data_IF_843886362279
#
_entry.id   IF_843886362279
#
_cell.length_a   1.000
_cell.length_b   1.000
_cell.length_c   1.000
_cell.angle_alpha   90.00
_cell.angle_beta   90.00
_cell.angle_gamma   90.00
#
_symmetry.space_group_name_H-M   'P 1'
#
loop_
_entity.id
_entity.type
_entity.pdbx_description
1 polymer ?
#
# COMPACT_ATOMS: atom_id res chain seq x y z
N UNK A 1 -41.12 58.14 3.77
CA UNK A 1 -39.50 58.29 4.21
C UNK A 1 -38.92 57.29 3.45
N UNK A 2 -37.85 57.22 2.76
CA UNK A 2 -37.21 56.55 2.45
C UNK A 2 -36.44 56.04 2.86
N UNK A 3 -36.47 54.56 2.63
CA UNK A 3 -35.72 53.16 3.13
C UNK A 3 -34.14 53.12 3.14
N UNK A 4 -33.67 54.43 2.34
CA UNK A 4 -32.19 54.34 1.51
C UNK A 4 -31.72 55.20 3.17
N UNK A 5 -32.68 56.28 3.51
CA UNK A 5 -32.40 57.19 5.39
C UNK A 5 -31.78 56.19 6.17
N UNK A 6 -32.98 55.50 6.64
CA UNK A 6 -32.38 54.20 7.50
C UNK A 6 -31.48 53.38 7.24
N UNK A 7 -31.37 53.16 6.30
CA UNK A 7 -29.63 51.88 5.36
C UNK A 7 -28.51 53.11 5.79
N UNK A 8 -28.72 53.87 5.74
CA UNK A 8 -27.22 55.32 6.05
C UNK A 8 -26.77 55.37 7.34
N UNK A 9 -27.99 55.42 8.10
CA UNK A 9 -28.01 55.15 9.70
C UNK A 9 -27.61 54.21 10.39
N UNK A 10 -27.09 52.95 9.39
CA UNK A 10 -27.37 51.91 9.86
C UNK A 10 -25.50 51.57 9.92
N UNK A 11 -24.86 52.17 8.90
CA UNK A 11 -23.69 51.84 8.67
C UNK A 11 -22.73 52.25 9.18
N UNK A 12 -21.65 51.52 9.72
CA UNK A 12 -20.84 52.32 10.71
C UNK A 12 -20.17 53.30 10.08
N UNK A 13 -19.80 53.84 10.78
CA UNK A 13 -18.70 55.75 9.99
C UNK A 13 -17.34 54.64 9.32
N UNK A 14 -17.32 54.85 7.87
CA UNK A 14 -16.26 55.19 7.49
C UNK A 14 -15.22 55.55 7.99
N UNK A 15 -14.42 54.92 8.57
CA UNK A 15 -13.24 55.12 8.92
C UNK A 15 -12.09 54.96 8.02
N UNK A 16 -11.11 56.31 7.80
CA UNK A 16 -10.62 57.02 7.16
C UNK A 16 -9.14 55.51 6.91
N UNK A 17 -8.90 55.50 5.79
CA UNK A 17 -7.60 54.09 5.58
C UNK A 17 -6.62 54.53 6.89
N UNK A 18 -6.29 55.68 6.51
CA UNK A 18 -5.21 56.40 7.49
C UNK A 18 -5.08 55.95 8.87
N UNK A 19 -6.31 56.40 9.39
CA UNK A 19 -6.79 55.68 10.51
C UNK A 19 -6.78 54.15 11.24
N UNK A 20 -7.63 53.68 10.60
CA UNK A 20 -7.10 51.63 10.61
C UNK A 20 -5.91 51.68 10.10
N UNK A 21 -4.46 51.89 9.62
CA UNK A 21 -3.62 51.90 9.60
C UNK A 21 -3.01 52.20 10.60
N UNK A 22 -3.24 52.96 11.32
CA UNK A 22 -2.80 54.06 12.67
C UNK A 22 -3.13 52.42 14.03
N UNK A 23 -4.76 52.28 13.42
CA UNK A 23 -4.81 51.21 14.82
C UNK A 23 -4.45 49.61 14.82
N UNK A 24 -3.75 49.56 13.29
CA UNK A 24 -2.94 48.53 13.13
C UNK A 24 -1.72 48.39 13.74
N UNK A 25 -1.54 49.25 13.24
CA UNK A 25 0.47 49.57 14.01
C UNK A 25 0.55 49.70 15.75
N UNK A 26 -0.34 50.50 15.61
CA UNK A 26 -0.38 50.50 17.55
C UNK A 26 -1.27 49.02 18.44
N UNK A 27 -1.85 48.21 17.75
CA UNK A 27 -2.12 47.11 18.12
C UNK A 27 -1.25 46.01 17.99
N UNK A 28 -0.33 46.15 16.80
CA UNK A 28 1.11 45.77 16.62
C UNK A 28 2.16 45.98 17.78
N UNK A 29 2.03 46.73 17.82
CA UNK A 29 3.26 47.57 19.02
C UNK A 29 2.97 46.94 20.40
N UNK A 30 1.67 46.98 20.05
CA UNK A 30 0.52 46.36 22.26
C UNK A 30 1.24 45.36 21.74
N UNK A 31 0.95 44.03 20.86
CA UNK A 31 1.14 43.12 20.78
C UNK A 31 2.48 42.47 20.68
N UNK A 32 3.86 43.20 20.31
CA UNK A 32 4.74 42.81 20.21
C UNK A 32 5.72 43.35 21.93
N UNK A 33 5.16 44.51 22.69
CA UNK A 33 5.69 44.69 23.71
C UNK A 33 4.69 43.78 24.85
N UNK A 34 3.79 43.09 24.56
CA UNK A 34 3.38 41.62 25.89
C UNK A 34 4.28 40.35 25.19
N UNK A 35 4.53 40.08 23.74
CA UNK A 35 5.69 39.18 23.55
C UNK A 35 6.80 39.36 24.19
N UNK A 36 7.50 40.85 24.19
CA UNK A 36 8.59 40.72 25.01
C UNK A 36 8.62 40.36 26.83
N UNK A 37 7.65 41.26 26.96
CA UNK A 37 7.15 40.46 28.38
C UNK A 37 6.93 39.28 28.56
N UNK A 38 6.44 38.64 27.72
CA UNK A 38 5.83 37.49 28.58
C UNK A 38 6.77 36.22 27.77
N UNK A 39 7.93 36.45 27.03
CA UNK A 39 9.29 35.63 26.71
C UNK A 39 10.18 36.19 27.73
N UNK A 40 9.93 37.31 28.86
CA UNK A 40 11.10 37.29 29.52
C UNK A 40 12.10 38.26 29.00
N UNK A 41 12.29 38.83 27.19
CA UNK A 41 13.07 39.23 27.17
C UNK A 41 13.10 40.60 27.76
N UNK A 42 12.82 41.55 28.15
CA UNK A 42 12.73 42.79 28.71
C UNK A 42 13.92 42.42 30.11
N UNK A 43 12.87 41.96 30.83
CA UNK A 43 14.11 41.19 32.45
C UNK A 43 15.84 40.75 31.63
N UNK A 44 15.71 40.09 30.32
CA UNK A 44 17.16 39.86 30.24
C UNK A 44 18.36 40.62 29.94
N UNK A 45 17.53 41.72 29.15
CA UNK A 45 18.04 42.96 28.31
C UNK A 45 18.45 43.86 29.42
N UNK A 46 17.78 43.94 30.59
CA UNK A 46 17.57 44.92 31.77
C UNK A 46 19.30 43.89 32.78
N UNK A 47 19.03 42.57 32.62
CA UNK A 47 20.15 42.38 33.56
C UNK A 47 21.39 42.28 32.57
N UNK A 48 21.28 41.99 31.61
CA UNK A 48 22.46 42.06 30.34
C UNK A 48 23.15 44.06 30.75
N UNK A 49 22.26 44.64 30.90
CA UNK A 49 22.81 46.11 30.68
C UNK A 49 23.49 46.27 32.16
N UNK A 50 22.68 46.12 33.25
CA UNK A 50 23.31 45.85 34.58
C UNK A 50 24.64 45.08 34.52
N UNK A 51 25.02 43.62 33.97
CA UNK A 51 26.06 43.32 34.03
C UNK A 51 27.22 44.17 33.21
N UNK A 52 27.02 44.51 32.10
CA UNK A 52 28.21 45.55 31.19
C UNK A 52 28.59 46.20 31.78
N UNK A 53 27.72 47.70 32.86
CA UNK A 53 27.99 47.96 33.66
C UNK A 53 28.85 47.83 35.11
N UNK A 54 28.70 46.92 35.06
CA UNK A 54 28.70 46.18 36.92
C UNK A 54 30.19 45.50 36.60
N UNK A 55 30.32 45.32 35.05
CA UNK A 55 31.96 44.42 34.67
C UNK A 55 33.00 45.55 33.70
N UNK A 56 32.25 47.12 33.53
CA UNK A 56 32.75 48.31 32.70
C UNK A 56 32.90 47.75 31.02
N UNK A 57 31.79 46.68 30.83
CA UNK A 57 31.89 46.01 29.40
C UNK A 57 31.84 47.24 28.53
N UNK A 58 32.07 47.30 27.38
CA UNK A 58 31.65 48.22 26.62
C UNK A 58 30.52 47.37 25.67
N UNK A 59 29.56 48.73 25.69
CA UNK A 59 28.33 48.00 25.28
C UNK A 59 28.20 48.11 23.35
N UNK A 60 29.21 48.34 22.48
CA UNK A 60 29.49 48.00 21.40
C UNK A 60 30.57 47.11 21.26
N UNK A 61 30.78 46.19 22.14
CA UNK A 61 31.59 45.34 22.46
C UNK A 61 29.93 43.73 21.34
N UNK A 62 30.58 43.48 20.49
CA UNK A 62 29.91 42.75 19.63
C UNK A 62 30.08 41.24 19.98
N UNK A 63 30.84 40.90 21.29
CA UNK A 63 30.50 39.92 22.13
C UNK A 63 30.02 40.10 23.82
N UNK A 64 29.86 40.85 23.63
CA UNK A 64 28.98 41.22 25.16
C UNK A 64 27.87 40.34 25.13
N UNK A 65 26.69 39.95 23.92
CA UNK A 65 26.05 39.33 24.30
C UNK A 65 26.30 37.43 24.49
N UNK A 66 27.26 37.13 23.76
CA UNK A 66 27.85 35.83 23.84
C UNK A 66 28.52 35.34 25.62
N UNK A 67 29.33 36.72 26.04
CA UNK A 67 30.06 36.56 27.03
C UNK A 67 28.82 36.42 28.05
N UNK A 68 27.71 37.40 28.03
CA UNK A 68 26.77 37.11 29.17
C UNK A 68 26.36 36.26 28.99
N UNK A 69 25.43 35.31 28.14
CA UNK A 69 25.06 34.16 27.94
C UNK A 69 25.95 32.98 28.39
N UNK A 70 27.04 32.79 27.95
CA UNK A 70 28.09 32.39 28.65
C UNK A 70 28.04 32.06 29.67
N UNK A 71 28.22 32.93 30.56
CA UNK A 71 28.10 33.23 32.19
C UNK A 71 26.83 32.60 33.07
N UNK A 72 25.76 32.92 32.13
CA UNK A 72 24.15 32.06 32.31
C UNK A 72 24.42 30.34 31.85
N UNK A 73 25.13 30.01 31.21
CA UNK A 73 24.83 28.40 31.07
C UNK A 73 26.27 27.78 32.24
N UNK A 74 26.76 28.43 33.11
CA UNK A 74 27.75 28.38 34.19
C UNK A 74 27.41 27.81 35.21
N UNK A 75 26.17 27.71 35.44
CA UNK A 75 25.81 27.78 36.84
C UNK A 75 23.69 27.99 36.83
N UNK A 76 23.38 27.59 35.82
CA UNK A 76 21.98 27.84 35.94
C UNK A 76 21.45 26.52 36.03
N UNK A 77 20.41 25.88 37.05
CA UNK A 77 19.67 24.78 36.82
C UNK A 77 18.81 24.47 35.80
N UNK A 78 18.22 25.55 35.20
CA UNK A 78 17.82 25.52 34.07
C UNK A 78 18.07 24.87 32.63
N UNK A 79 20.13 25.05 32.66
CA UNK A 79 20.85 24.62 31.83
C UNK A 79 21.20 22.81 31.66
N UNK A 80 21.26 22.50 32.80
CA UNK A 80 21.50 20.97 33.33
C UNK A 80 20.09 20.32 33.11
N UNK A 81 18.71 20.84 33.32
CA UNK A 81 17.92 20.78 32.54
C UNK A 81 17.60 20.36 30.96
N UNK A 82 17.88 21.20 30.67
CA UNK A 82 17.62 21.72 29.12
C UNK A 82 18.88 20.28 28.51
N UNK A 83 19.93 20.33 28.81
CA UNK A 83 20.95 19.45 28.52
C UNK A 83 20.22 17.96 28.81
N UNK A 84 19.58 17.12 29.81
CA UNK A 84 18.73 16.62 30.27
C UNK A 84 17.67 16.01 29.08
N UNK A 85 16.68 17.15 28.82
CA UNK A 85 15.88 17.28 28.23
C UNK A 85 16.64 17.10 26.56
N UNK A 86 17.45 17.17 26.39
CA UNK A 86 17.82 17.43 24.93
C UNK A 86 18.29 15.97 24.70
N UNK A 87 18.73 15.11 25.92
CA UNK A 87 19.99 13.89 25.79
C UNK A 87 18.51 13.11 25.31
N UNK A 88 17.12 13.39 26.75
CA UNK A 88 15.70 12.32 26.84
C UNK A 88 15.26 12.45 25.71
N UNK A 89 14.98 13.56 24.74
CA UNK A 89 14.41 14.11 23.79
C UNK A 89 14.88 12.84 22.45
N UNK A 90 16.58 13.30 22.27
CA UNK A 90 17.28 12.40 21.44
C UNK A 90 16.64 10.73 21.84
N UNK A 91 16.96 10.56 22.30
CA UNK A 91 16.72 9.08 23.11
C UNK A 91 15.02 8.66 22.44
N UNK A 92 14.07 9.49 22.93
CA UNK A 92 12.51 9.19 22.52
C UNK A 92 13.11 9.39 20.85
N UNK A 93 13.45 10.13 20.31
CA UNK A 93 13.34 10.08 18.63
C UNK A 93 14.21 8.65 18.10
N UNK A 94 14.73 7.99 18.58
CA UNK A 94 15.71 7.23 18.65
C UNK A 94 14.33 5.58 18.73
N UNK A 95 13.75 5.96 19.89
CA UNK A 95 13.02 4.37 20.41
C UNK A 95 11.53 4.98 19.36
N UNK A 96 10.89 5.87 18.91
CA UNK A 96 10.07 6.29 18.34
C UNK A 96 10.32 5.40 16.67
N UNK A 97 11.97 5.84 16.36
CA UNK A 97 12.18 5.02 14.80
C UNK A 97 12.40 3.99 14.86
N UNK A 98 12.74 3.35 15.82
CA UNK A 98 13.02 2.11 15.94
C UNK A 98 11.45 1.11 16.21
N UNK A 99 10.20 1.50 17.04
CA UNK A 99 9.23 1.58 17.06
C UNK A 99 8.50 1.36 15.42
N UNK A 100 8.64 2.94 14.85
CA UNK A 100 8.33 3.03 13.51
C UNK A 100 8.52 1.71 12.52
N UNK A 101 9.79 1.83 12.67
CA UNK A 101 10.54 0.52 12.04
C UNK A 101 9.65 -1.30 12.42
N UNK A 102 9.48 -1.37 13.55
CA UNK A 102 9.01 -2.82 13.85
C UNK A 102 7.37 -2.80 13.54
N UNK A 103 6.55 -1.79 13.36
CA UNK A 103 5.49 -1.58 13.12
C UNK A 103 5.26 -1.81 11.40
N UNK A 104 6.05 -1.03 10.61
CA UNK A 104 5.92 -1.20 9.26
C UNK A 104 6.47 -2.55 9.30
N UNK A 105 7.54 -3.30 9.73
CA UNK A 105 7.68 -4.79 10.01
C UNK A 105 6.48 -5.12 9.78
N UNK A 106 5.78 -5.53 11.06
CA UNK A 106 4.69 -6.12 11.44
C UNK A 106 3.44 -6.18 10.44
N UNK A 107 3.20 -4.87 10.18
CA UNK A 107 2.17 -4.63 8.87
C UNK A 107 2.38 -5.67 7.62
N UNK A 108 3.59 -5.56 7.30
CA UNK A 108 4.44 -6.29 5.78
C UNK A 108 3.79 -7.55 6.40
N UNK A 109 4.39 -8.05 7.62
CA UNK A 109 4.00 -9.45 7.85
C UNK A 109 2.63 -10.57 8.35
N UNK A 110 1.66 -8.88 8.67
CA UNK A 110 0.29 -9.43 8.47
C UNK A 110 -0.12 -9.34 7.26
N UNK A 111 0.14 -8.57 6.32
CA UNK A 111 -0.09 -8.26 5.18
C UNK A 111 -0.11 -9.52 4.04
N UNK A 112 1.23 -10.34 4.07
CA UNK A 112 1.71 -11.50 3.66
C UNK A 112 0.65 -12.76 4.02
N UNK A 113 0.98 -12.92 5.76
CA UNK A 113 0.02 -14.04 6.12
C UNK A 113 -2.10 -13.70 5.46
N UNK A 114 -2.15 -12.72 5.26
CA UNK A 114 -3.50 -12.55 4.88
C UNK A 114 -3.77 -13.17 3.26
N UNK A 115 -2.53 -12.94 2.35
CA UNK A 115 -2.54 -13.29 1.16
C UNK A 115 -2.14 -14.69 1.71
N UNK A 116 -1.52 -15.25 2.32
CA UNK A 116 -1.35 -16.75 2.40
C UNK A 116 -2.39 -17.46 2.62
N UNK A 117 -3.49 -16.56 3.14
CA UNK A 117 -4.53 -17.20 4.11
C UNK A 117 -6.20 -17.36 3.06
N UNK A 118 -5.95 -16.36 2.32
CA UNK A 118 -6.59 -15.94 1.08
C UNK A 118 -6.47 -16.82 0.03
N UNK A 119 -4.79 -17.41 -0.07
CA UNK A 119 -4.59 -18.38 -1.14
C UNK A 119 -4.91 -19.48 -0.69
N UNK A 120 -4.71 -19.70 0.79
CA UNK A 120 -5.46 -21.16 0.91
C UNK A 120 -6.83 -21.58 0.95
N UNK A 121 -7.36 -20.42 1.54
CA UNK A 121 -8.63 -20.63 1.30
C UNK A 121 -9.02 -21.17 -0.36
N UNK A 122 -8.73 -20.20 -1.16
CA UNK A 122 -8.91 -20.75 -2.93
C UNK A 122 -8.69 -21.79 -2.87
N UNK A 123 -7.02 -22.06 -2.81
CA UNK A 123 -6.90 -23.72 -3.24
C UNK A 123 -7.66 -24.44 -2.16
N UNK A 124 -7.98 -24.96 -0.83
CA UNK A 124 -8.91 -25.74 -0.67
C UNK A 124 -10.39 -25.50 -1.57
N UNK A 125 -10.78 -24.81 -1.67
CA UNK A 125 -12.22 -24.91 -2.63
C UNK A 125 -11.86 -25.21 -4.02
N UNK A 126 -10.90 -24.91 -4.81
CA UNK A 126 -10.73 -25.66 -5.89
C UNK A 126 -10.36 -27.01 -6.00
N UNK A 127 -9.41 -27.31 -5.03
CA UNK A 127 -8.29 -28.36 -5.48
C UNK A 127 -8.49 -29.05 -3.71
N UNK A 128 -9.68 -29.61 -3.21
CA UNK A 128 -9.88 -29.98 -1.73
C UNK A 128 -9.09 -31.67 -1.67
N UNK A 129 -8.78 -32.20 -2.64
CA UNK A 129 -8.46 -33.69 -2.38
C UNK A 129 -7.26 -33.50 -3.01
N UNK A 130 -6.29 -32.74 -3.54
CA UNK A 130 -5.07 -32.64 -4.27
C UNK A 130 -4.08 -32.22 -3.72
N UNK A 131 -3.14 -32.29 -4.09
CA UNK A 131 -2.01 -31.62 -3.08
C UNK A 131 -0.97 -30.52 -4.31
N UNK A 132 -1.35 -31.40 -5.61
CA UNK A 132 -0.46 -30.28 -6.82
C UNK A 132 -1.24 -30.37 -7.95
N UNK A 133 -1.49 -29.37 -8.51
CA UNK A 133 -2.60 -29.32 -9.88
C UNK A 133 -1.80 -28.94 -10.97
N UNK A 134 -1.81 -29.46 -12.31
CA UNK A 134 -1.63 -28.39 -13.41
C UNK A 134 -2.11 -27.80 -13.95
N UNK A 135 -1.79 -26.67 -14.29
CA UNK A 135 -2.01 -25.02 -14.96
C UNK A 135 -3.86 -25.76 -15.93
N UNK A 136 -3.53 -27.01 -16.13
CA UNK A 136 -5.18 -27.37 -16.95
C UNK A 136 -5.72 -27.66 -16.14
N UNK A 137 -5.49 -28.63 -14.95
CA UNK A 137 -6.90 -29.12 -13.91
C UNK A 137 -7.17 -27.52 -13.43
N UNK A 138 -6.09 -26.68 -13.31
CA UNK A 138 -6.70 -25.94 -12.20
C UNK A 138 -7.55 -24.60 -13.29
N UNK A 139 -7.38 -24.56 -14.90
CA UNK A 139 -8.15 -24.01 -15.30
C UNK A 139 -9.83 -24.30 -15.93
N UNK A 140 -9.72 -26.29 -15.80
CA UNK A 140 -10.72 -26.83 -15.87
C UNK A 140 -11.41 -26.32 -15.24
N UNK A 141 -11.27 -26.39 -13.06
CA UNK A 141 -11.84 -26.23 -11.88
C UNK A 141 -12.21 -24.73 -12.04
N UNK A 142 -11.41 -23.72 -12.14
CA UNK A 142 -12.42 -22.23 -12.38
C UNK A 142 -13.14 -22.42 -13.76
N UNK A 143 -13.35 -22.40 -14.87
CA UNK A 143 -13.81 -22.08 -16.14
C UNK A 143 -15.12 -23.33 -16.10
N UNK A 144 -14.71 -24.79 -16.04
CA UNK A 144 -15.55 -25.84 -15.94
C UNK A 144 -15.21 -26.53 -17.41
N UNK A 145 -15.58 -27.87 -17.49
CA UNK A 145 -15.23 -29.31 -18.90
C UNK A 145 -16.81 -29.00 -19.40
N UNK A 146 -17.26 -28.53 -19.67
CA UNK A 146 -18.73 -28.70 -20.64
C UNK A 146 -17.73 -29.00 -22.36
N UNK A 147 -18.31 -30.13 -22.37
CA UNK A 147 -18.53 -30.76 -23.84
C UNK A 147 -19.56 -30.85 -24.66
N UNK A 148 -19.63 -29.98 -25.96
CA UNK A 148 -20.95 -29.54 -26.47
C UNK A 148 -20.92 -31.53 -27.38
N UNK A 149 -22.68 -30.95 -27.30
CA UNK A 149 -22.58 -33.14 -27.95
C UNK A 149 -22.79 -32.68 -29.59
N UNK A 150 -22.61 -32.27 -29.94
CA UNK A 150 -22.50 -31.95 -32.02
C UNK A 150 -20.58 -32.37 -32.14
N UNK A 151 -20.17 -31.71 -31.51
CA UNK A 151 -18.93 -31.94 -31.85
C UNK A 151 -17.88 -32.58 -30.84
N UNK A 152 -18.12 -33.10 -29.69
CA UNK A 152 -17.40 -33.71 -29.22
C UNK A 152 -16.59 -33.04 -28.41
N UNK A 153 -16.39 -31.29 -28.39
CA UNK A 153 -15.16 -30.51 -28.11
C UNK A 153 -15.55 -30.06 -26.84
N UNK A 154 -14.52 -30.08 -25.37
CA UNK A 154 -14.50 -29.41 -24.47
C UNK A 154 -14.63 -27.61 -24.49
N UNK A 155 -16.10 -26.72 -24.78
CA UNK A 155 -16.03 -25.49 -25.09
C UNK A 155 -15.31 -24.52 -24.60
N UNK A 156 -15.13 -24.90 -23.55
CA UNK A 156 -13.65 -24.22 -22.34
C UNK A 156 -12.20 -24.10 -22.99
N UNK A 157 -12.43 -24.99 -23.30
CA UNK A 157 -10.93 -25.30 -23.77
C UNK A 157 -10.53 -24.36 -25.38
N UNK A 158 -11.32 -23.92 -25.98
CA UNK A 158 -11.56 -23.07 -27.33
C UNK A 158 -11.11 -21.60 -26.46
N UNK A 159 -11.47 -21.64 -25.41
CA UNK A 159 -10.75 -20.18 -24.75
C UNK A 159 -9.80 -20.16 -24.02
N UNK A 160 -8.96 -20.62 -24.29
CA UNK A 160 -8.07 -20.85 -23.62
C UNK A 160 -6.52 -19.81 -23.70
N UNK A 161 -5.75 -18.98 -22.86
CA UNK A 161 -5.01 -18.04 -23.42
C UNK A 161 -3.99 -18.58 -24.13
N UNK A 162 -3.34 -17.47 -24.86
CA UNK A 162 -2.36 -18.23 -25.94
C UNK A 162 -1.36 -18.91 -25.32
N UNK A 163 -1.15 -18.50 -24.27
CA UNK A 163 0.20 -19.07 -23.52
C UNK A 163 0.19 -20.77 -22.99
N UNK A 164 -1.11 -20.88 -23.29
CA UNK A 164 -1.23 -22.84 -23.04
C UNK A 164 -0.96 -23.32 -24.81
N UNK A 165 -0.51 -22.44 -25.73
CA UNK A 165 0.31 -23.37 -26.93
C UNK A 165 1.10 -24.30 -26.72
N UNK A 166 2.12 -23.95 -25.78
CA UNK A 166 2.60 -24.71 -25.29
C UNK A 166 2.10 -25.83 -24.27
N UNK A 167 2.03 -27.02 -24.81
CA UNK A 167 1.28 -28.07 -24.46
C UNK A 167 1.97 -28.48 -23.22
N UNK A 168 3.42 -28.85 -23.70
CA UNK A 168 4.19 -29.39 -22.68
C UNK A 168 4.50 -28.76 -21.49
N UNK A 169 4.36 -26.72 -21.33
CA UNK A 169 4.63 -26.42 -20.22
C UNK A 169 3.17 -26.26 -19.67
N UNK A 170 2.18 -26.51 -19.98
CA UNK A 170 0.63 -26.13 -19.34
C UNK A 170 0.83 -27.75 -19.06
N UNK A 171 1.32 -28.72 -19.07
CA UNK A 171 0.36 -30.15 -18.45
C UNK A 171 1.88 -30.64 -17.50
N UNK A 172 2.67 -30.34 -17.66
CA UNK A 172 3.99 -30.98 -17.59
C UNK A 172 4.11 -29.93 -15.97
N UNK A 173 3.57 -28.58 -16.07
CA UNK A 173 4.10 -27.81 -14.92
C UNK A 173 2.82 -28.32 -14.02
N UNK A 174 3.26 -28.36 -12.27
CA UNK A 174 2.39 -28.58 -11.26
C UNK A 174 2.76 -27.28 -10.18
N UNK A 175 1.57 -27.17 -9.51
CA UNK A 175 1.62 -26.21 -8.77
C UNK A 175 1.10 -26.86 -7.45
N UNK A 176 1.71 -26.56 -6.15
CA UNK A 176 1.83 -27.01 -5.19
C UNK A 176 0.69 -26.34 -4.33
N UNK A 177 0.04 -26.65 -3.34
CA UNK A 177 -0.11 -25.46 -2.02
C UNK A 177 0.20 -24.63 -2.20
N UNK A 178 1.61 -24.82 -1.71
CA UNK A 178 2.46 -24.19 -0.99
C UNK A 178 3.16 -22.97 -1.94
N UNK A 179 3.41 -23.59 -3.01
CA UNK A 179 3.90 -22.23 -4.06
C UNK A 179 2.76 -21.47 -4.79
N UNK A 180 1.39 -22.00 -4.68
CA UNK A 180 0.43 -21.08 -5.15
C UNK A 180 -0.12 -20.33 -4.08
N UNK A 181 0.85 -20.16 -2.95
CA UNK A 181 0.56 -19.67 -1.31
C UNK A 181 1.62 -18.01 -2.13
N UNK A 182 3.02 -18.30 -2.54
CA UNK A 182 3.82 -17.70 -2.76
C UNK A 182 3.71 -16.99 -4.05
N UNK A 183 2.89 -17.94 -5.37
CA UNK A 183 2.27 -16.95 -6.22
C UNK A 183 1.35 -15.69 -6.06
N UNK A 184 0.31 -16.08 -5.34
CA UNK A 184 -0.35 -15.03 -5.03
C UNK A 184 0.47 -14.02 -3.89
N UNK A 185 1.04 -14.19 -2.67
CA UNK A 185 1.90 -13.53 -2.21
C UNK A 185 2.56 -11.93 -3.55
N UNK A 186 3.00 -13.01 -4.50
CA UNK A 186 4.13 -12.00 -5.51
C UNK A 186 2.94 -11.22 -6.06
N UNK A 187 1.36 -11.48 -6.23
CA UNK A 187 0.72 -11.10 -7.23
C UNK A 187 0.61 -9.19 -7.09
N UNK A 188 0.56 -8.96 -8.51
CA UNK A 188 -0.24 -7.24 -8.25
C UNK A 188 -1.54 -7.26 -8.36
N UNK A 189 -1.87 -5.48 -7.63
CA UNK A 189 -3.13 -5.62 -7.16
C UNK A 189 -4.47 -5.36 -7.72
N UNK A 190 -4.30 -5.68 -8.69
CA UNK A 190 -5.66 -5.72 -9.55
C UNK A 190 -5.76 -7.26 -9.79
N UNK A 191 -5.01 -8.25 -9.58
CA UNK A 191 -5.32 -9.50 -9.67
C UNK A 191 -5.85 -10.01 -8.21
N UNK A 192 -5.18 -9.36 -7.21
CA UNK A 192 -5.04 -9.94 -5.78
C UNK A 192 -6.25 -9.08 -5.15
N UNK A 193 -6.80 -7.91 -5.58
CA UNK A 193 -8.41 -7.80 -5.68
C UNK A 193 -9.35 -8.40 -6.05
N UNK A 194 -9.12 -9.19 -7.71
CA UNK A 194 -9.77 -9.79 -8.25
C UNK A 194 -10.35 -10.61 -7.43
N UNK A 195 -9.02 -11.93 -6.82
CA UNK A 195 -9.00 -12.99 -5.91
C UNK A 195 -10.10 -12.81 -4.88
N UNK A 196 -10.06 -11.48 -4.06
CA UNK A 196 -10.62 -11.20 -2.68
C UNK A 196 -11.75 -11.00 -3.25
N UNK A 197 -12.57 -10.19 -4.59
CA UNK A 197 -13.58 -9.30 -4.40
C UNK A 197 -14.23 -10.41 -4.90
N UNK A 198 -13.59 -10.73 -6.50
CA UNK A 198 -15.16 -11.67 -6.74
C UNK A 198 -14.46 -13.45 -6.92
N UNK A 199 -13.51 -13.42 -7.39
CA UNK A 199 -13.01 -15.01 -7.07
C UNK A 199 -13.63 -15.86 -5.90
N UNK A 200 -13.09 -15.38 -4.39
CA UNK A 200 -13.28 -15.75 -3.42
C UNK A 200 -14.52 -16.10 -2.97
N UNK A 201 -15.67 -14.92 -3.09
CA UNK A 201 -17.08 -14.74 -3.28
C UNK A 201 -17.70 -15.83 -4.15
N UNK A 202 -17.09 -15.45 -5.57
CA UNK A 202 -17.76 -17.00 -5.98
C UNK A 202 -18.06 -18.40 -5.84
N UNK A 203 -16.26 -18.87 -5.39
CA UNK A 203 -16.38 -19.91 -5.04
C UNK A 203 -17.09 -20.35 -3.36
N UNK A 204 -17.06 -19.43 -2.69
CA UNK A 204 -18.27 -19.56 -1.58
C UNK A 204 -19.53 -19.59 -1.81
N UNK A 205 -20.24 -19.20 -2.87
CA UNK A 205 -21.44 -19.03 -3.19
C UNK A 205 -21.87 -20.60 -4.09
N UNK A 206 -20.64 -21.11 -4.50
CA UNK A 206 -20.68 -22.28 -5.75
C UNK A 206 -20.67 -23.73 -4.58
N UNK A 207 -21.24 -24.72 -4.92
CA UNK A 207 -21.46 -26.09 -4.78
C UNK A 207 -20.03 -26.52 -4.79
N UNK A 208 -19.10 -27.38 -3.63
CA UNK A 208 -18.44 -28.16 -3.80
C UNK A 208 -17.75 -29.03 -4.84
N UNK A 209 -16.75 -28.56 -5.66
CA UNK A 209 -16.78 -29.33 -7.32
C UNK A 209 -17.12 -28.60 -8.55
N UNK A 210 -18.12 -27.14 -8.27
CA UNK A 210 -18.70 -26.59 -9.02
C UNK A 210 -17.32 -25.44 -9.57
N UNK A 211 -17.30 -25.17 -10.88
CA UNK A 211 -16.77 -24.58 -11.21
C UNK A 211 -17.53 -22.80 -11.26
N UNK A 212 -16.33 -21.70 -10.72
CA UNK A 212 -17.18 -20.68 -10.25
C UNK A 212 -17.19 -19.96 -11.77
N UNK A 213 -16.77 -19.98 -12.68
CA UNK A 213 -17.15 -19.62 -14.01
C UNK A 213 -17.71 -19.87 -14.99
N UNK A 214 -18.19 -21.59 -14.98
CA UNK A 214 -19.11 -22.05 -15.78
C UNK A 214 -20.19 -21.36 -16.51
N UNK A 215 -20.85 -21.15 -15.75
CA UNK A 215 -22.55 -20.53 -15.85
C UNK A 215 -22.16 -19.47 -17.00
N UNK A 216 -21.44 -18.37 -16.17
CA UNK A 216 -21.34 -17.23 -17.35
C UNK A 216 -20.78 -17.39 -18.60
N UNK A 217 -19.56 -18.35 -18.43
CA UNK A 217 -18.51 -18.39 -20.00
C UNK A 217 -19.48 -19.41 -20.84
N UNK A 218 -20.82 -20.40 -20.24
CA UNK A 218 -21.97 -20.87 -21.05
C UNK A 218 -22.32 -19.91 -21.94
N UNK A 219 -23.10 -19.12 -20.70
CA UNK A 219 -23.94 -17.73 -21.35
C UNK A 219 -23.40 -17.12 -22.30
N UNK A 220 -22.08 -16.73 -21.78
CA UNK A 220 -21.26 -15.99 -22.97
C UNK A 220 -21.31 -16.52 -24.51
N UNK A 221 -21.09 -18.30 -24.38
CA UNK A 221 -21.16 -18.60 -25.28
C UNK A 221 -22.06 -18.92 -26.54
N UNK A 222 -23.18 -19.25 -25.26
CA UNK A 222 -24.59 -19.03 -25.63
C UNK A 222 -25.24 -18.21 -26.81
N UNK A 223 -24.60 -16.99 -26.01
CA UNK A 223 -25.17 -15.15 -26.54
C UNK A 223 -24.05 -14.91 -27.78
N UNK A 224 -22.98 -15.44 -27.93
CA UNK A 224 -22.53 -15.43 -29.23
C UNK A 224 -22.68 -15.76 -30.39
N UNK A 225 -23.99 -16.66 -30.61
CA UNK A 225 -24.81 -17.64 -31.74
C UNK A 225 -23.03 -17.98 -32.42
N UNK A 226 -22.62 -18.51 -32.20
CA UNK A 226 -21.55 -19.47 -32.88
C UNK A 226 -21.65 -20.73 -32.91
N UNK A 227 -22.14 -21.18 -32.24
CA UNK A 227 -22.25 -22.90 -31.83
C UNK A 227 -24.12 -23.68 -32.51
N UNK A 228 -23.95 -24.57 -33.41
CA UNK A 228 -22.60 -25.61 -33.38
C UNK A 228 -21.18 -25.20 -34.19
N UNK A 229 -21.56 -24.48 -35.38
CA UNK A 229 -20.98 -24.13 -36.59
C UNK A 229 -19.36 -23.52 -36.82
N UNK A 230 -19.09 -22.54 -35.84
CA UNK A 230 -18.37 -21.75 -36.31
C UNK A 230 -17.59 -21.44 -34.79
N UNK A 231 -16.99 -22.60 -33.79
CA UNK A 231 -16.41 -22.66 -32.90
C UNK A 231 -15.28 -22.08 -33.03
N UNK A 232 -14.21 -22.46 -33.55
CA UNK A 232 -12.90 -22.10 -34.04
C UNK A 232 -13.48 -20.39 -33.05
N UNK A 233 -14.36 -19.79 -33.67
CA UNK A 233 -14.40 -17.99 -33.22
C UNK A 233 -14.20 -17.73 -31.80
N UNK A 234 -14.64 -18.63 -31.52
CA UNK A 234 -15.24 -18.41 -29.45
C UNK A 234 -13.92 -17.78 -28.74
N UNK A 235 -12.71 -17.73 -29.44
CA UNK A 235 -11.70 -17.30 -28.70
C UNK A 235 -11.66 -15.91 -28.87
N UNK A 236 -12.36 -15.36 -30.01
CA UNK A 236 -12.28 -13.73 -30.95
C UNK A 236 -13.84 -13.21 -30.08
N UNK A 237 -14.79 -14.27 -29.81
CA UNK A 237 -15.93 -13.48 -29.72
C UNK A 237 -16.39 -13.15 -27.84
N UNK A 238 -15.74 -14.78 -27.49
CA UNK A 238 -15.65 -14.77 -25.89
C UNK A 238 -14.51 -14.41 -25.16
N UNK A 239 -14.44 -13.72 -24.78
CA UNK A 239 -13.03 -12.68 -23.77
C UNK A 239 -12.60 -13.45 -22.29
N UNK A 240 -11.99 -13.91 -22.19
CA UNK A 240 -11.91 -14.32 -20.38
C UNK A 240 -11.92 -13.03 -19.62
N UNK A 241 -12.25 -13.16 -18.26
CA UNK A 241 -11.61 -11.79 -18.00
C UNK A 241 -10.17 -11.44 -17.69
N UNK A 242 -9.34 -10.56 -17.45
CA UNK A 242 -8.25 -10.27 -17.33
C UNK A 242 -7.41 -10.21 -16.17
N UNK A 243 -7.91 -10.49 -15.34
CA UNK A 243 -7.57 -10.82 -13.79
C UNK A 243 -7.21 -12.37 -13.92
N UNK A 244 -8.31 -12.63 -14.09
CA UNK A 244 -8.02 -14.78 -14.26
C UNK A 244 -7.04 -15.05 -15.50
N UNK A 245 -6.74 -14.05 -16.29
CA UNK A 245 -5.46 -14.68 -17.44
C UNK A 245 -4.43 -14.32 -16.45
N UNK A 246 -4.21 -13.33 -16.34
CA UNK A 246 -3.10 -12.62 -15.27
C UNK A 246 -2.67 -14.07 -14.25
N UNK A 247 -4.00 -14.29 -13.48
CA UNK A 247 -3.66 -15.54 -12.69
C UNK A 247 -2.75 -16.53 -13.15
N UNK A 248 -3.31 -17.08 -14.16
CA UNK A 248 -3.14 -18.35 -15.22
C UNK A 248 -1.44 -17.76 -15.75
N UNK A 249 -1.51 -16.93 -16.27
CA UNK A 249 0.24 -16.12 -16.19
C UNK A 249 1.17 -16.56 -15.21
N UNK A 250 0.70 -15.76 -14.11
CA UNK A 250 1.62 -16.08 -13.00
C UNK A 250 2.14 -17.19 -12.51
N UNK A 251 1.01 -18.18 -12.65
CA UNK A 251 0.82 -20.01 -12.12
C UNK A 251 1.86 -20.44 -13.40
N UNK A 252 1.82 -19.83 -14.47
CA UNK A 252 2.63 -20.59 -15.68
C UNK A 252 3.96 -20.46 -15.88
N UNK A 253 4.07 -18.94 -14.93
CA UNK A 253 5.45 -18.61 -14.86
C UNK A 253 6.41 -18.93 -13.34
N UNK A 254 5.63 -20.06 -12.59
CA UNK A 254 5.74 -20.37 -11.38
C UNK A 254 6.61 -19.33 -10.32
N UNK A 255 6.95 -19.50 -9.24
CA UNK A 255 7.09 -18.82 -8.45
C UNK A 255 8.46 -18.16 -8.62
N UNK A 256 8.98 -16.60 -8.41
CA UNK A 256 9.69 -15.80 -9.34
C UNK A 256 10.96 -16.39 -8.19
N UNK A 257 11.18 -16.98 -7.03
CA UNK A 257 12.33 -17.11 -6.25
C UNK A 257 12.79 -19.04 -6.77
N UNK A 258 12.01 -20.10 -7.23
CA UNK A 258 12.34 -21.06 -7.32
C UNK A 258 13.59 -21.62 -8.30
N UNK A 259 13.88 -22.31 -7.52
CA UNK A 259 15.91 -22.60 -7.89
C UNK A 259 15.07 -23.60 -9.22
N UNK A 260 16.38 -23.36 -10.39
CA UNK A 260 15.80 -24.09 -11.25
C UNK A 260 16.25 -25.35 -10.89
N UNK A 261 14.91 -26.16 -11.85
CA UNK A 261 14.39 -27.26 -11.63
C UNK A 261 15.55 -28.61 -11.52
N UNK A 262 16.28 -28.69 -10.35
CA UNK A 262 17.19 -30.17 -10.57
C UNK A 262 16.93 -30.91 -11.62
N UNK A 263 18.07 -30.49 -12.40
CA UNK A 263 18.37 -31.79 -13.28
C UNK A 263 18.26 -33.05 -12.78
N UNK A 264 17.34 -33.93 -13.21
CA UNK A 264 17.58 -34.90 -12.73
C UNK A 264 18.82 -35.80 -13.62
N UNK A 265 19.78 -35.66 -12.75
CA UNK A 265 20.44 -36.27 -13.48
C UNK A 265 20.25 -38.09 -13.26
N UNK A 266 19.33 -38.21 -14.74
CA UNK A 266 19.35 -39.83 -15.34
C UNK A 266 20.80 -40.45 -14.77
N UNK A 267 19.96 -41.18 -13.63
CA UNK A 267 20.77 -42.12 -12.38
C UNK A 267 21.46 -43.12 -13.82
N UNK A 268 21.98 -43.34 -15.09
CA UNK A 268 22.53 -44.06 -15.41
C UNK A 268 22.23 -45.49 -14.93
N UNK A 269 21.57 -46.85 -15.23
CA UNK A 269 21.36 -48.23 -15.28
C UNK A 269 22.80 -48.30 -16.24
N UNK A 270 23.69 -48.82 -15.22
CA UNK A 270 24.49 -49.58 -15.92
C UNK A 270 24.38 -50.77 -15.71
N UNK A 271 23.78 -51.14 -16.91
CA UNK A 271 24.04 -52.70 -16.83
C UNK A 271 24.54 -53.71 -16.66
N UNK A 272 25.08 -54.16 -15.35
CA UNK A 272 25.97 -55.70 -15.13
C UNK A 272 26.13 -56.15 -16.16
N UNK A 273 27.23 -56.02 -17.13
CA UNK A 273 27.66 -56.90 -18.05
C UNK A 273 27.77 -58.48 -17.79
N UNK A 274 27.24 -59.33 -18.20
CA UNK A 274 27.53 -60.77 -17.95
C UNK A 274 29.17 -60.90 -18.25
#
# INVERSE_FOLDING_TARGET
MSAWQDDQERLPPMISPEDVAERQRLAELKQFRKYLVDTGSVQCLVKMYKNAIKHEMRIDNPHLVTQFLAGYTDGNPDAEEIETLTRENATLEEYNRVMEAQVEDLEQQIEQQKRLNLARQIWQRLCPDQEDVSLDEFFIRTCGSEVEPSTGQVLVDLLRPEFYKDVDQATGARVTQEEFGQIVDGLEGSVLTWLQRDLLPRLESCEPGEAPYRKDLMQAIIDSDLLPHDTFLLADAVKLDEDLVGLLEALAAGPKDAPPPAIAEEEGDEEPGD
#
